data_IF_229245397720
#
_entry.id   IF_229245397720
#
_cell.length_a   1.000
_cell.length_b   1.000
_cell.length_c   1.000
_cell.angle_alpha   90.00
_cell.angle_beta   90.00
_cell.angle_gamma   90.00
#
_symmetry.space_group_name_H-M   'P 1'
#
loop_
_entity.id
_entity.type
_entity.pdbx_description
1 polymer ?
#
# COMPACT_ATOMS: atom_id res chain seq x y z
N UNK A 1 15.13 6.73 1.95
CA UNK A 1 15.62 5.48 2.46
C UNK A 1 14.69 4.58 1.92
N UNK A 2 15.09 3.47 1.26
CA UNK A 2 14.32 2.23 1.33
C UNK A 2 13.17 1.97 2.09
N UNK A 3 11.96 1.79 1.83
CA UNK A 3 11.47 1.18 2.82
C UNK A 3 11.00 -0.20 2.68
N UNK A 4 11.98 -1.08 2.49
CA UNK A 4 11.89 -2.39 2.45
C UNK A 4 12.04 -3.17 3.30
N UNK A 5 11.01 -4.13 3.88
CA UNK A 5 11.38 -5.34 4.91
C UNK A 5 11.54 -6.58 4.06
N UNK A 6 11.57 -7.41 5.13
CA UNK A 6 11.39 -9.17 4.77
C UNK A 6 10.37 -9.35 5.57
N UNK A 7 9.84 -10.39 4.61
CA UNK A 7 8.26 -10.88 4.36
C UNK A 7 8.42 -11.73 5.90
N UNK A 8 7.40 -11.42 6.62
CA UNK A 8 7.15 -12.22 7.79
C UNK A 8 5.43 -12.37 7.91
N UNK A 9 5.38 -13.68 8.02
CA UNK A 9 3.74 -13.78 7.56
C UNK A 9 2.87 -14.26 8.93
N UNK A 10 1.84 -13.53 8.77
CA UNK A 10 0.78 -13.48 9.94
C UNK A 10 -0.26 -14.69 9.55
N UNK A 11 -0.70 -15.72 10.06
CA UNK A 11 -1.90 -16.35 9.56
C UNK A 11 -3.05 -15.92 9.59
N UNK A 12 -3.66 -15.72 8.67
CA UNK A 12 -4.83 -15.29 8.34
C UNK A 12 -6.11 -16.07 8.60
N UNK A 13 -6.89 -15.57 9.60
CA UNK A 13 -8.37 -16.35 9.67
C UNK A 13 -9.53 -16.46 9.09
N UNK A 14 -9.32 -15.63 8.23
CA UNK A 14 -10.34 -16.00 6.77
C UNK A 14 -9.67 -16.85 5.42
N UNK A 15 -10.25 -18.11 5.17
CA UNK A 15 -9.98 -18.86 4.28
C UNK A 15 -9.84 -18.19 2.82
N UNK A 16 -10.49 -17.62 2.58
CA UNK A 16 -10.21 -16.52 1.37
C UNK A 16 -8.79 -15.72 1.19
N UNK A 17 -8.27 -15.69 2.44
CA UNK A 17 -6.85 -14.75 2.87
C UNK A 17 -5.60 -15.89 3.00
N UNK A 18 -6.14 -17.05 3.66
CA UNK A 18 -5.26 -18.14 3.81
C UNK A 18 -4.53 -18.38 2.97
N UNK A 19 -3.29 -19.06 2.92
CA UNK A 19 -2.31 -19.41 1.69
C UNK A 19 -1.99 -18.18 1.24
N UNK A 20 -2.38 -17.29 1.23
CA UNK A 20 -1.93 -15.99 0.10
C UNK A 20 -0.70 -15.43 0.66
N UNK A 21 0.60 -15.37 0.50
CA UNK A 21 1.65 -14.75 1.21
C UNK A 21 1.88 -13.46 0.72
N UNK A 22 1.17 -12.57 0.01
CA UNK A 22 1.03 -11.32 -0.76
C UNK A 22 0.10 -10.82 0.46
N UNK A 23 -1.00 -11.33 1.27
CA UNK A 23 -1.62 -10.92 2.13
C UNK A 23 -1.07 -11.31 3.91
N UNK A 24 -0.74 -12.37 3.59
CA UNK A 24 -0.03 -12.73 5.00
C UNK A 24 1.22 -12.23 5.61
N UNK A 25 1.98 -11.08 4.65
CA UNK A 25 3.16 -10.49 5.02
C UNK A 25 2.55 -8.98 5.08
N UNK A 26 1.34 -8.52 4.90
CA UNK A 26 0.95 -7.27 5.40
C UNK A 26 0.91 -7.28 6.65
N UNK A 27 1.18 -6.29 7.35
CA UNK A 27 0.93 -5.51 8.86
C UNK A 27 -0.31 -6.37 9.55
N UNK A 28 0.09 -7.22 10.76
CA UNK A 28 -1.47 -7.65 11.31
C UNK A 28 -2.54 -6.27 11.73
N UNK A 29 -3.52 -6.94 10.93
CA UNK A 29 -4.71 -5.85 10.66
C UNK A 29 -5.09 -4.98 12.41
N UNK A 30 -5.22 -4.41 12.65
CA UNK A 30 -5.61 -3.21 13.78
C UNK A 30 -7.13 -3.00 13.78
N UNK A 31 -7.17 -3.12 14.97
CA UNK A 31 -8.88 -3.24 15.39
C UNK A 31 -9.12 -1.96 15.30
N UNK A 32 -10.83 -1.39 15.09
CA UNK A 32 -11.50 -0.24 14.35
C UNK A 32 -11.13 0.54 15.92
N UNK A 33 -11.36 -0.05 17.17
CA UNK A 33 -11.38 0.43 18.21
C UNK A 33 -10.10 1.35 18.49
N UNK A 34 -8.87 0.16 18.22
CA UNK A 34 -7.01 0.71 18.26
C UNK A 34 -6.96 2.13 17.13
N UNK A 35 -7.78 2.53 16.10
CA UNK A 35 -7.21 2.89 14.86
C UNK A 35 -6.95 4.66 15.35
N UNK A 36 -7.80 5.27 16.85
CA UNK A 36 -7.25 6.21 17.09
C UNK A 36 -5.45 6.65 17.45
N UNK A 37 -5.38 5.67 18.89
CA UNK A 37 -4.00 5.27 19.04
C UNK A 37 -3.00 4.72 17.66
N UNK A 38 -3.20 4.33 16.63
CA UNK A 38 -2.20 3.61 15.92
C UNK A 38 -2.05 4.67 15.05
N UNK A 39 -3.07 5.76 14.76
CA UNK A 39 -2.82 7.07 13.16
C UNK A 39 -2.61 8.06 14.24
N UNK A 40 -2.50 8.24 15.02
CA UNK A 40 -2.23 9.61 16.43
C UNK A 40 -0.82 9.69 16.05
N UNK A 41 -0.34 11.01 15.66
CA UNK A 41 1.24 11.60 15.35
C UNK A 41 1.40 12.71 16.63
N UNK A 42 1.70 12.42 17.69
CA UNK A 42 2.32 13.20 18.43
C UNK A 42 3.53 14.17 18.61
N UNK A 43 4.00 15.47 18.31
CA UNK A 43 5.31 15.71 18.29
C UNK A 43 6.40 15.85 19.53
N UNK A 44 7.15 15.57 19.39
CA UNK A 44 8.14 15.39 20.91
C UNK A 44 7.59 17.08 21.37
N UNK A 45 7.21 16.43 22.94
CA UNK A 45 7.44 17.56 23.55
C UNK A 45 7.71 17.67 25.63
N UNK A 46 8.46 18.12 25.73
CA UNK A 46 9.49 18.50 27.31
C UNK A 46 9.06 19.83 27.80
N UNK A 47 8.70 19.13 28.96
CA UNK A 47 8.58 20.52 30.00
C UNK A 47 9.70 21.70 30.18
N UNK A 48 11.06 21.29 29.75
CA UNK A 48 11.67 21.75 29.71
C UNK A 48 11.72 23.11 28.32
N UNK A 49 11.50 22.56 27.26
CA UNK A 49 10.60 23.84 26.60
C UNK A 49 10.09 24.80 26.76
N UNK A 50 9.17 24.62 27.44
CA UNK A 50 8.44 25.79 27.94
C UNK A 50 9.55 26.99 28.96
N UNK A 51 10.64 26.75 29.28
CA UNK A 51 11.52 27.26 30.13
C UNK A 51 12.81 27.70 29.14
N UNK A 52 13.08 27.52 27.65
CA UNK A 52 13.63 28.43 26.81
C UNK A 52 13.67 29.37 26.62
N UNK A 53 14.29 30.10 25.65
CA UNK A 53 14.13 32.03 25.37
C UNK A 53 13.13 31.60 24.54
N UNK A 54 12.70 32.91 24.55
CA UNK A 54 11.17 33.28 23.48
C UNK A 54 11.76 32.88 21.90
N UNK A 55 12.88 32.67 21.09
CA UNK A 55 13.59 33.07 19.98
C UNK A 55 12.97 31.50 19.64
N UNK A 56 13.81 30.71 20.60
CA UNK A 56 14.10 29.29 20.66
C UNK A 56 12.42 28.48 20.71
N UNK A 57 11.81 28.81 21.72
CA UNK A 57 10.11 28.46 21.58
C UNK A 57 9.30 28.51 20.70
N UNK A 58 9.58 29.75 19.70
CA UNK A 58 8.77 30.23 18.47
C UNK A 58 9.26 28.88 17.37
N UNK A 59 10.78 28.70 17.89
CA UNK A 59 10.95 27.87 16.59
C UNK A 59 10.36 26.44 16.60
N UNK A 60 10.29 26.34 17.96
CA UNK A 60 9.33 24.66 18.48
C UNK A 60 7.81 24.66 18.31
N UNK A 61 7.34 25.82 17.89
CA UNK A 61 5.91 25.76 17.59
C UNK A 61 5.50 25.10 16.16
N UNK A 62 6.58 24.54 15.22
CA UNK A 62 6.81 24.07 13.80
C UNK A 62 6.55 22.67 14.36
N UNK A 63 6.62 22.28 15.47
CA UNK A 63 6.07 20.99 16.02
C UNK A 63 4.85 20.48 15.93
N UNK A 64 4.78 21.43 15.52
CA UNK A 64 2.69 21.46 15.38
C UNK A 64 1.79 21.13 14.22
N UNK A 65 2.76 20.97 12.84
CA UNK A 65 2.73 21.21 11.79
C UNK A 65 2.46 19.58 11.80
N UNK A 66 3.34 18.74 13.03
CA UNK A 66 3.45 17.03 12.79
C UNK A 66 2.35 16.94 13.55
N UNK A 67 1.20 17.26 14.32
CA UNK A 67 0.60 16.60 15.32
C UNK A 67 -0.74 16.01 14.47
N UNK A 68 -0.79 14.95 14.26
CA UNK A 68 -2.31 14.41 13.71
C UNK A 68 -3.11 13.79 15.25
N UNK A 69 -4.66 14.17 14.78
CA UNK A 69 -5.51 13.50 15.73
C UNK A 69 -6.16 12.82 14.90
N UNK A 70 -6.48 11.61 14.39
CA UNK A 70 -7.15 11.09 13.66
C UNK A 70 -8.74 11.06 13.64
N UNK A 71 -9.44 11.32 12.68
CA UNK A 71 -11.08 11.71 12.87
C UNK A 71 -11.71 10.04 12.64
N UNK A 72 -12.89 10.27 12.14
CA UNK A 72 -13.61 9.32 11.65
C UNK A 72 -13.64 8.78 10.04
N UNK A 73 -12.62 9.63 9.46
CA UNK A 73 -12.54 9.73 8.19
C UNK A 73 -11.11 8.79 7.89
N UNK A 74 -10.12 8.79 8.87
CA UNK A 74 -8.85 8.41 8.61
C UNK A 74 -9.63 6.77 8.91
N UNK A 75 -10.38 6.33 10.07
CA UNK A 75 -10.95 5.17 10.18
C UNK A 75 -11.43 4.66 8.74
N UNK A 76 -12.22 5.19 7.99
CA UNK A 76 -13.09 5.06 7.28
C UNK A 76 -11.65 4.76 5.63
N UNK A 77 -10.50 5.70 5.51
CA UNK A 77 -9.49 5.46 4.46
C UNK A 77 -8.78 4.01 5.03
N UNK A 78 -8.13 3.73 6.37
CA UNK A 78 -8.00 2.52 6.48
C UNK A 78 -8.49 1.45 6.19
N UNK A 79 -9.57 1.15 6.68
CA UNK A 79 -11.13 0.17 6.56
C UNK A 79 -10.77 -0.03 4.64
N UNK A 80 -10.71 0.89 4.31
CA UNK A 80 -10.95 0.85 2.51
C UNK A 80 -9.78 0.34 1.97
N UNK A 81 -8.30 0.62 2.69
CA UNK A 81 -7.17 0.42 1.85
C UNK A 81 -7.01 -1.44 2.15
N UNK A 82 -7.54 -1.35 3.66
CA UNK A 82 -6.61 -2.61 4.30
C UNK A 82 -7.79 -3.81 3.16
N UNK A 83 -9.69 -3.65 3.12
CA UNK A 83 -10.19 -3.95 2.24
C UNK A 83 -9.44 -3.83 0.33
N UNK A 84 -9.01 -3.21 0.06
CA UNK A 84 -8.92 -2.78 -1.60
C UNK A 84 -7.33 -3.96 -1.62
N UNK A 85 -6.17 -3.93 -0.48
CA UNK A 85 -5.06 -5.08 -0.63
C UNK A 85 -5.42 -6.43 -0.47
N UNK A 86 -6.30 -6.45 0.29
CA UNK A 86 -6.67 -7.98 0.84
C UNK A 86 -7.51 -8.77 -0.50
N UNK A 87 -8.15 -8.21 -0.82
CA UNK A 87 -9.46 -8.63 -2.10
C UNK A 87 -8.93 -8.32 -3.27
N UNK A 88 -7.68 -7.42 -3.63
CA UNK A 88 -6.61 -7.04 -4.76
C UNK A 88 -6.00 -8.39 -4.65
N UNK A 89 -5.67 -8.71 -3.53
CA UNK A 89 -4.38 -9.91 -3.32
C UNK A 89 -5.02 -10.87 -3.71
N UNK A 90 -6.27 -11.66 -3.43
CA UNK A 90 -7.42 -12.72 -3.82
C UNK A 90 -6.72 -13.53 -4.87
N UNK A 91 -7.12 -12.31 -5.69
CA UNK A 91 -6.98 -12.86 -7.64
C UNK A 91 -5.21 -13.43 -7.84
N UNK A 92 -4.57 -12.79 -7.00
CA UNK A 92 -3.14 -12.48 -7.58
C UNK A 92 -2.11 -13.27 -6.67
N UNK A 93 -2.74 -14.65 -5.74
CA UNK A 93 -2.17 -15.30 -5.22
C UNK A 93 -1.07 -15.76 -6.01
N UNK A 94 0.39 -15.81 -5.64
CA UNK A 94 1.57 -16.32 -6.41
C UNK A 94 1.68 -17.55 -5.81
N UNK A 95 1.14 -18.10 -5.57
CA UNK A 95 1.73 -19.44 -5.49
C UNK A 95 0.37 -20.61 -5.92
N UNK A 96 1.03 -21.60 -6.54
CA UNK A 96 -0.46 -22.30 -7.06
C UNK A 96 -1.46 -23.23 -5.79
N UNK A 97 -2.85 -23.39 -6.74
CA UNK A 97 -3.87 -23.79 -6.37
C UNK A 97 -3.19 -25.12 -4.97
N UNK A 98 -2.99 -25.84 -5.79
CA UNK A 98 -2.25 -26.91 -5.06
C UNK A 98 -1.52 -26.93 -3.72
N UNK A 99 -0.63 -25.92 -3.58
CA UNK A 99 0.23 -25.46 -2.57
C UNK A 99 -0.82 -24.55 -1.21
N UNK A 100 -1.81 -23.84 -2.26
CA UNK A 100 -2.70 -23.54 -1.14
C UNK A 100 -3.25 -24.13 -0.60
N UNK A 101 -4.00 -25.42 -1.60
CA UNK A 101 -5.11 -26.48 -1.17
C UNK A 101 -4.28 -26.72 0.43
N UNK A 102 -2.91 -27.71 0.29
CA UNK A 102 -2.43 -28.00 1.17
C UNK A 102 -2.03 -27.09 2.13
N UNK A 103 -1.53 -26.17 2.11
CA UNK A 103 -1.55 -24.58 3.62
C UNK A 103 -3.31 -24.42 4.22
N UNK A 104 -4.00 -24.40 3.77
CA UNK A 104 -5.48 -24.54 3.94
C UNK A 104 -5.84 -25.72 4.67
N UNK A 105 -5.09 -26.86 4.01
CA UNK A 105 -5.64 -28.28 5.08
C UNK A 105 -4.44 -28.50 5.83
N UNK A 106 -3.51 -28.07 6.30
CA UNK A 106 -2.58 -28.04 7.33
C UNK A 106 -2.92 -27.68 8.15
N UNK A 107 -3.29 -26.20 8.24
CA UNK A 107 -4.11 -25.05 9.09
C UNK A 107 -5.73 -25.70 9.67
N UNK A 108 -6.27 -26.13 9.11
CA UNK A 108 -7.50 -27.32 9.59
C UNK A 108 -8.79 -26.34 8.58
N UNK A 109 -8.29 -25.89 7.80
CA UNK A 109 -9.71 -24.97 7.51
C UNK A 109 -10.10 -26.57 6.70
N UNK A 110 -11.77 -26.05 6.18
CA UNK A 110 -12.52 -27.07 5.45
C UNK A 110 -12.46 -27.06 3.63
N UNK A 111 -11.05 -27.50 3.52
CA UNK A 111 -11.65 -27.53 2.02
C UNK A 111 -12.18 -28.31 1.25
N UNK A 112 -13.09 -27.69 0.30
CA UNK A 112 -13.95 -28.56 -0.53
C UNK A 112 -13.64 -28.10 -2.00
N UNK A 113 -14.61 -28.68 -2.86
CA UNK A 113 -14.39 -28.23 -4.34
C UNK A 113 -14.60 -26.94 -4.73
N UNK A 114 -16.09 -26.44 -3.87
CA UNK A 114 -16.65 -24.84 -4.34
C UNK A 114 -15.70 -24.27 -3.69
N UNK A 115 -14.87 -23.67 -2.79
CA UNK A 115 -13.69 -23.18 -2.11
C UNK A 115 -12.48 -23.36 -3.11
N UNK A 116 -12.23 -24.35 -3.60
CA UNK A 116 -11.30 -24.68 -4.65
C UNK A 116 -11.32 -23.62 -5.89
N UNK A 117 -12.81 -23.83 -6.42
CA UNK A 117 -13.56 -23.63 -7.46
C UNK A 117 -13.56 -21.62 -7.45
N UNK A 118 -14.12 -21.06 -6.45
CA UNK A 118 -13.82 -20.12 -6.33
C UNK A 118 -12.89 -19.11 -6.09
N UNK A 119 -11.53 -20.34 -5.90
CA UNK A 119 -10.16 -19.45 -5.95
C UNK A 119 -9.79 -19.54 -7.69
N UNK A 120 -10.43 -20.80 -8.51
CA UNK A 120 -9.80 -20.84 -9.70
C UNK A 120 -10.63 -19.52 -10.39
N UNK A 121 -11.49 -19.06 -10.40
CA UNK A 121 -13.20 -18.25 -10.85
C UNK A 121 -12.72 -16.85 -10.56
N UNK A 122 -11.90 -16.73 -9.44
CA UNK A 122 -12.12 -15.28 -8.55
C UNK A 122 -11.29 -13.98 -9.19
N UNK A 123 -11.93 -13.40 -10.30
CA UNK A 123 -11.59 -12.07 -10.82
C UNK A 123 -11.84 -11.29 -9.99
N UNK A 124 -11.13 -10.53 -9.04
CA UNK A 124 -11.16 -9.37 -8.18
C UNK A 124 -11.41 -8.61 -9.27
N UNK A 125 -12.84 -8.12 -8.80
CA UNK A 125 -12.97 -6.39 -9.62
C UNK A 125 -11.59 -5.50 -9.00
N UNK A 126 -11.31 -4.47 -9.94
CA UNK A 126 -10.49 -3.40 -9.61
C UNK A 126 -11.29 -2.48 -8.17
N UNK A 127 -10.72 -2.85 -6.93
CA UNK A 127 -11.28 -1.93 -6.01
C UNK A 127 -10.54 -0.64 -5.87
N UNK A 128 -11.32 -0.06 -5.35
CA UNK A 128 -10.56 1.70 -5.51
C UNK A 128 -11.99 2.78 -4.37
N UNK A 129 -11.42 3.63 -4.08
CA UNK A 129 -12.48 4.84 -3.35
C UNK A 129 -11.42 6.13 -3.85
N UNK A 130 -12.27 7.00 -3.36
CA UNK A 130 -11.74 8.27 -3.44
C UNK A 130 -12.08 9.14 -2.25
N UNK A 131 -11.23 9.91 -1.57
CA UNK A 131 -10.83 10.40 -0.49
C UNK A 131 -11.10 11.74 -1.26
N UNK A 132 -12.66 12.68 -0.66
CA UNK A 132 -13.15 13.40 -0.99
C UNK A 132 -12.96 14.71 -0.08
N UNK A 133 -12.94 15.67 -0.26
CA UNK A 133 -13.03 17.17 0.95
C UNK A 133 -12.40 18.11 0.22
N UNK A 134 -12.89 19.60 0.41
CA UNK A 134 -12.42 20.52 0.65
C UNK A 134 -10.29 20.47 0.81
N UNK A 135 -10.06 21.88 -0.21
CA UNK A 135 -8.29 21.71 0.07
C UNK A 135 -7.69 21.88 1.55
N UNK A 136 -6.99 21.73 1.80
CA UNK A 136 -6.49 22.09 3.27
C UNK A 136 -7.21 21.30 4.58
N UNK A 137 -8.11 20.23 4.34
CA UNK A 137 -9.12 19.68 4.93
C UNK A 137 -8.28 18.16 5.87
N UNK A 138 -6.77 18.31 5.05
CA UNK A 138 -5.82 17.11 5.90
C UNK A 138 -5.87 15.65 4.79
N UNK A 139 -6.17 15.49 4.12
CA UNK A 139 -6.36 14.52 2.94
C UNK A 139 -5.02 13.61 3.00
N UNK A 140 -4.13 14.06 2.55
CA UNK A 140 -2.83 14.03 2.18
C UNK A 140 -2.21 13.56 3.43
N UNK A 141 -2.07 14.09 4.37
CA UNK A 141 -1.58 14.01 5.83
C UNK A 141 -2.32 12.83 6.21
N UNK A 142 -3.73 12.25 6.19
CA UNK A 142 -4.35 11.42 6.61
C UNK A 142 -4.04 10.21 6.05
N UNK A 143 -4.09 10.72 4.46
CA UNK A 143 -3.65 9.14 3.43
C UNK A 143 -2.49 8.16 4.38
N UNK A 144 -0.88 9.92 4.46
CA UNK A 144 0.44 9.93 4.72
C UNK A 144 0.63 8.82 6.00
N UNK A 145 -0.18 9.28 7.05
CA UNK A 145 -0.17 8.83 8.43
C UNK A 145 -0.68 6.96 8.44
N UNK A 146 -1.16 7.10 7.21
CA UNK A 146 -2.53 5.29 6.94
C UNK A 146 -0.96 4.68 6.51
N UNK A 147 -0.61 5.60 5.35
CA UNK A 147 0.47 4.89 4.62
C UNK A 147 1.47 4.48 5.61
N UNK A 148 2.84 5.07 6.34
CA UNK A 148 3.43 5.00 7.49
C UNK A 148 3.19 3.22 8.14
N UNK A 149 2.31 3.01 8.36
CA UNK A 149 1.73 1.82 9.06
C UNK A 149 1.90 0.38 7.80
N UNK A 150 1.99 0.63 6.78
CA UNK A 150 2.12 -0.36 5.89
C UNK A 150 3.90 -0.17 5.43
N UNK A 151 4.62 -1.44 5.18
CA UNK A 151 6.06 -1.15 4.61
C UNK A 151 6.02 -1.00 3.20
N UNK A 152 6.84 -0.33 2.48
CA UNK A 152 6.35 0.21 1.17
C UNK A 152 6.75 -1.22 -0.03
N UNK A 153 7.53 -1.86 0.36
CA UNK A 153 7.80 -2.91 0.06
C UNK A 153 8.11 -4.36 0.62
N UNK A 154 8.15 -5.21 0.67
CA UNK A 154 8.01 -6.60 0.96
C UNK A 154 8.90 -7.65 0.25
N UNK A 155 10.01 -8.36 0.30
CA UNK A 155 10.55 -8.99 -0.34
C UNK A 155 10.28 -10.46 0.19
N UNK A 156 10.40 -11.15 -0.66
CA UNK A 156 9.90 -12.68 -0.30
C UNK A 156 10.74 -13.30 -0.96
N UNK A 157 11.20 -14.23 0.14
CA UNK A 157 12.18 -15.91 -0.64
C UNK A 157 11.74 -17.14 -0.42
N UNK A 158 11.13 -17.32 0.64
CA UNK A 158 9.87 -18.62 0.89
C UNK A 158 8.60 -18.50 1.49
N UNK A 159 7.83 -18.72 0.85
CA UNK A 159 6.63 -19.48 1.89
C UNK A 159 5.77 -20.95 2.24
N UNK A 160 6.08 -21.42 3.17
CA UNK A 160 5.47 -22.70 3.66
C UNK A 160 6.16 -23.61 3.08
N UNK A 161 7.39 -23.42 2.93
CA UNK A 161 8.38 -24.44 1.79
C UNK A 161 8.13 -24.15 0.59
N UNK A 162 7.37 -23.13 0.23
CA UNK A 162 7.46 -23.09 -1.57
C UNK A 162 8.92 -21.96 -1.63
N UNK A 163 9.63 -21.95 -2.63
CA UNK A 163 10.31 -21.11 -3.13
C UNK A 163 9.53 -19.93 -3.38
N UNK A 164 9.84 -18.28 -3.73
CA UNK A 164 9.12 -17.27 -3.28
C UNK A 164 9.93 -15.91 -3.89
N UNK A 165 10.75 -16.21 -4.60
CA UNK A 165 11.62 -14.84 -4.96
C UNK A 165 10.60 -14.01 -6.15
N UNK A 166 10.16 -12.79 -4.66
CA UNK A 166 9.33 -11.86 -5.23
C UNK A 166 9.59 -10.71 -4.50
N UNK A 167 9.58 -9.35 -5.25
CA UNK A 167 9.54 -8.35 -4.31
C UNK A 167 7.81 -7.96 -4.52
N UNK A 168 6.97 -7.05 -3.70
CA UNK A 168 5.49 -6.81 -3.50
C UNK A 168 5.79 -5.15 -2.91
N UNK A 169 5.37 -4.47 -3.93
CA UNK A 169 4.85 -3.53 -3.78
C UNK A 169 4.04 -2.80 -3.02
N UNK A 170 3.70 -2.48 -1.93
CA UNK A 170 2.44 -2.83 -1.21
C UNK A 170 1.70 -1.72 -1.53
N UNK A 171 2.50 -0.68 -1.74
CA UNK A 171 1.66 0.96 -2.11
C UNK A 171 2.22 1.62 -3.11
N UNK A 172 2.35 2.42 -3.74
CA UNK A 172 2.72 3.54 -4.31
C UNK A 172 2.08 4.92 -4.40
N UNK A 173 2.59 5.91 -4.15
CA UNK A 173 1.54 7.19 -4.26
C UNK A 173 2.14 8.25 -4.87
N UNK A 174 1.39 8.76 -6.07
CA UNK A 174 2.11 9.89 -6.80
C UNK A 174 1.38 10.72 -7.33
N UNK A 175 1.20 12.05 -7.17
CA UNK A 175 0.91 13.32 -7.37
C UNK A 175 0.16 12.98 -9.31
N UNK A 176 -0.95 13.59 -9.33
CA UNK A 176 -1.46 14.01 -10.72
C UNK A 176 -0.89 15.07 -10.57
N UNK A 177 0.07 15.05 -12.57
CA UNK A 177 0.42 15.46 -13.29
C UNK A 177 -0.34 16.93 -13.92
N UNK A 178 0.32 18.10 -13.64
CA UNK A 178 -0.03 19.66 -13.78
C UNK A 178 -0.83 19.66 -15.02
N UNK A 179 -0.66 18.80 -16.01
CA UNK A 179 -1.03 18.79 -17.13
C UNK A 179 -2.59 17.92 -17.05
N UNK A 180 -2.76 17.16 -16.51
CA UNK A 180 -3.83 15.81 -16.70
C UNK A 180 -3.73 15.02 -17.61
N UNK A 181 -1.69 14.67 -18.19
CA UNK A 181 -2.11 13.49 -18.93
C UNK A 181 -2.16 11.95 -18.83
N UNK A 182 -2.55 11.09 -19.59
CA UNK A 182 -2.06 9.56 -19.10
C UNK A 182 -0.62 9.71 -19.50
N UNK A 183 -0.26 10.66 -20.30
CA UNK A 183 1.15 10.33 -20.71
C UNK A 183 2.17 10.68 -19.51
N UNK A 184 1.92 12.21 -18.62
CA UNK A 184 2.31 12.25 -17.57
C UNK A 184 2.14 11.32 -16.50
N UNK A 185 0.56 10.98 -16.66
CA UNK A 185 0.64 9.95 -15.03
C UNK A 185 1.63 8.94 -15.24
N UNK A 186 1.56 8.32 -16.47
CA UNK A 186 2.74 7.13 -16.74
C UNK A 186 3.99 7.71 -15.89
N UNK A 187 4.48 9.04 -16.23
CA UNK A 187 5.55 9.12 -15.64
C UNK A 187 5.64 9.40 -14.63
N UNK A 188 4.88 9.65 -13.94
CA UNK A 188 5.01 10.55 -12.38
C UNK A 188 4.92 8.93 -11.63
N UNK A 189 4.03 7.80 -12.24
CA UNK A 189 4.42 6.33 -11.64
C UNK A 189 5.52 5.84 -11.70
N UNK A 190 6.32 5.83 -12.96
CA UNK A 190 7.58 5.27 -13.34
C UNK A 190 8.00 5.84 -12.46
N UNK A 191 8.53 7.45 -12.14
CA UNK A 191 9.48 7.98 -11.16
C UNK A 191 9.11 7.65 -9.87
N UNK A 192 7.92 7.42 -9.54
CA UNK A 192 7.75 6.66 -8.19
C UNK A 192 8.13 5.32 -8.02
N UNK A 193 8.14 4.50 -8.67
CA UNK A 193 8.92 3.15 -8.80
C UNK A 193 10.10 3.50 -8.63
N UNK A 194 11.23 4.29 -10.03
CA UNK A 194 12.20 4.46 -9.79
C UNK A 194 12.77 4.90 -8.00
N UNK A 195 12.12 5.91 -7.46
CA UNK A 195 12.58 6.61 -5.85
C UNK A 195 12.03 5.01 -5.24
N UNK A 196 11.07 4.18 -5.41
CA UNK A 196 10.70 3.14 -4.42
C UNK A 196 11.72 2.31 -4.05
N UNK A 197 12.25 1.72 -5.36
CA UNK A 197 13.28 0.45 -5.66
C UNK A 197 14.29 0.74 -5.40
N UNK A 198 15.17 2.28 -5.91
CA UNK A 198 16.36 2.37 -6.04
C UNK A 198 16.88 1.81 -7.28
N UNK A 199 15.91 2.41 -8.66
CA UNK A 199 16.57 1.86 -9.57
C UNK A 199 15.74 2.43 -11.19
N UNK A 200 16.16 2.78 -11.99
CA UNK A 200 15.91 3.37 -13.49
C UNK A 200 15.07 2.56 -14.43
N UNK A 201 13.71 2.23 -13.84
CA UNK A 201 12.99 2.06 -14.95
C UNK A 201 12.28 2.73 -16.18
N UNK A 202 12.52 4.33 -15.39
CA UNK A 202 11.98 5.17 -16.69
C UNK A 202 13.09 5.30 -17.71
N UNK A 203 14.07 4.94 -17.42
CA UNK A 203 15.17 4.55 -18.54
C UNK A 203 15.16 3.85 -19.46
N UNK A 204 14.49 2.50 -19.35
CA UNK A 204 14.50 1.38 -19.65
C UNK A 204 13.26 1.12 -20.22
N UNK A 205 12.16 1.89 -19.67
CA UNK A 205 11.05 1.84 -20.51
C UNK A 205 10.64 3.04 -21.38
N UNK A 206 10.87 3.83 -21.16
CA UNK A 206 10.41 5.35 -21.74
C UNK A 206 11.87 5.28 -23.04
N UNK A 207 11.24 5.18 -24.65
CA UNK A 207 11.80 5.42 -25.56
C UNK A 207 11.62 6.64 -26.40
N UNK A 208 11.87 7.41 -27.31
CA UNK A 208 11.52 8.47 -27.88
C UNK A 208 10.56 8.44 -28.83
N UNK A 209 10.01 8.69 -28.87
CA UNK A 209 8.32 9.16 -29.74
C UNK A 209 7.12 7.76 -29.30
N UNK A 210 7.72 7.60 -28.15
CA UNK A 210 6.41 6.18 -27.50
C UNK A 210 4.78 6.97 -27.41
N UNK A 211 4.24 6.08 -28.29
CA UNK A 211 3.20 6.83 -28.25
C UNK A 211 1.82 6.40 -26.28
N UNK A 212 1.20 7.59 -25.91
CA UNK A 212 0.43 6.83 -24.63
C UNK A 212 0.12 6.10 -24.30
N UNK A 213 -0.66 5.29 -25.95
CA UNK A 213 -1.06 3.73 -25.67
C UNK A 213 -0.15 2.57 -25.01
N UNK A 214 0.79 2.40 -25.52
CA UNK A 214 2.40 1.47 -25.44
C UNK A 214 2.98 1.96 -24.26
N UNK A 215 2.98 3.37 -24.00
CA UNK A 215 3.31 3.72 -22.49
C UNK A 215 2.40 2.93 -21.06
N UNK A 216 1.19 3.01 -21.59
CA UNK A 216 0.13 3.07 -20.74
C UNK A 216 0.43 1.12 -20.46
N UNK A 217 0.32 0.45 -21.18
CA UNK A 217 0.32 -0.84 -21.50
C UNK A 217 1.74 -1.61 -20.95
N UNK A 218 3.04 -0.78 -21.22
CA UNK A 218 4.16 -0.95 -20.19
C UNK A 218 4.07 -0.83 -18.81
N UNK A 219 3.67 0.04 -18.28
CA UNK A 219 3.19 0.70 -17.14
C UNK A 219 2.55 -0.53 -16.70
N UNK A 220 1.49 -0.66 -16.89
CA UNK A 220 0.49 -1.86 -16.94
C UNK A 220 0.93 -2.83 -16.10
N UNK A 221 2.23 -3.35 -17.41
CA UNK A 221 3.18 -4.80 -17.15
C UNK A 221 3.87 -4.48 -15.97
N UNK A 222 4.52 -3.31 -15.49
CA UNK A 222 5.49 -3.29 -14.85
C UNK A 222 4.73 -3.56 -13.55
N UNK A 223 4.16 -2.19 -13.14
CA UNK A 223 2.99 -2.63 -11.63
C UNK A 223 2.46 -4.14 -12.03
N UNK A 224 2.15 -4.69 -12.51
CA UNK A 224 1.70 -6.21 -12.52
C UNK A 224 2.89 -6.89 -11.87
N UNK A 225 3.96 -6.95 -12.80
CA UNK A 225 5.16 -7.29 -11.64
C UNK A 225 5.62 -7.29 -11.13
N UNK A 226 5.98 -6.13 -10.43
CA UNK A 226 6.10 -5.96 -9.12
C UNK A 226 4.71 -5.84 -8.02
N UNK A 227 3.28 -6.76 -8.21
CA UNK A 227 2.84 -7.19 -7.33
C UNK A 227 2.13 -5.65 -6.72
N UNK A 228 1.50 -4.18 -7.54
CA UNK A 228 1.56 -3.41 -6.88
C UNK A 228 0.15 -3.56 -5.71
N UNK A 229 -0.24 -3.29 -4.90
CA UNK A 229 -1.28 -3.62 -4.49
C UNK A 229 -2.04 -2.35 -3.98
N UNK A 230 -2.20 -1.28 -4.02
CA UNK A 230 -2.78 -0.14 -4.19
C UNK A 230 -2.03 1.27 -5.08
N UNK A 231 -2.48 2.29 -5.64
CA UNK A 231 -1.73 3.22 -6.40
C UNK A 231 -2.41 4.47 -5.47
N UNK A 232 -2.43 5.20 -4.74
CA UNK A 232 -2.61 6.16 -4.62
C UNK A 232 -1.90 7.85 -5.70
N UNK A 233 -3.37 8.26 -5.98
CA UNK A 233 -2.87 9.47 -6.80
C UNK A 233 -3.68 10.28 -6.12
N UNK A 234 -2.38 11.38 -5.82
CA UNK A 234 -3.12 12.85 -5.20
C UNK A 234 -3.29 13.95 -5.93
N UNK A 235 -4.10 14.97 -5.53
CA UNK A 235 -3.90 16.32 -6.23
C UNK A 235 -4.83 16.08 -7.70
N UNK A 236 -6.18 15.27 -7.59
CA UNK A 236 -6.13 15.03 -9.03
C UNK A 236 -7.43 16.02 -8.51
N UNK A 237 -7.24 17.35 -9.81
CA UNK A 237 -7.72 18.49 -10.13
C UNK A 237 -9.08 18.07 -10.97
N UNK A 238 -10.63 18.43 -10.60
CA UNK A 238 -11.43 17.92 -11.09
C UNK A 238 -12.26 19.38 -11.63
#
# INVERSE_FOLDING_TARGET
MIDLVQAEYNEADNPEFAGNPFIEALPVEIQPADYPKSLSVFPPYSEEDRKRPLAKRLQLLQRISQLHIPTKEDALIMLSLRRCLNWGYVSRNPIGIDDVKRVLTERGFEVNEKLLQYFRRFNAPIYGFPVLGISGVGKTTSVDNILSLYPQIIEHHEYMGTKLETKQLVWLKVECPGDGTPKGLCHSILNGIDMALDEDYTGRIVKNRMSKDVLLIKVSKLLHSLHLGELFIDDIQI
#
